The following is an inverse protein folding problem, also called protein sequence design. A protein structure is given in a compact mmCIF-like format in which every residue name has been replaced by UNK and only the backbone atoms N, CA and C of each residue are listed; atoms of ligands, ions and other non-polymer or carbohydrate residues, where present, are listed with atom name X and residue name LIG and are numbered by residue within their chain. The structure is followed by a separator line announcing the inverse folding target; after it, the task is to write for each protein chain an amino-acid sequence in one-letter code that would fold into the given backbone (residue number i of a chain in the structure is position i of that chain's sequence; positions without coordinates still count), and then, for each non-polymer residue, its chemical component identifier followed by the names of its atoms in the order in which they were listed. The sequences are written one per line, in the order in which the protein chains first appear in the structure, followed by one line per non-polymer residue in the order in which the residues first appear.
data_IF_462234453412
#
_entry.id   IF_462234453412
#
_cell.length_a   1.000
_cell.length_b   1.000
_cell.length_c   1.000
_cell.angle_alpha   90.00
_cell.angle_beta   90.00
_cell.angle_gamma   90.00
#
_symmetry.space_group_name_H-M   'P 1'
#
loop_
_entity.id
_entity.type
_entity.pdbx_description
1 polymer ?
2 non-polymer ?
#
# COMPACT_ATOMS: atom_id res chain seq x y z
N UNK A 8 -2.35 -14.24 3.33
CA UNK A 8 -1.40 -15.29 3.67
C UNK A 8 0.05 -15.10 3.16
N UNK A 9 0.37 -14.73 1.91
CA UNK A 9 -0.45 -14.43 0.70
C UNK A 9 -1.50 -13.33 0.87
N UNK A 10 -1.10 -12.22 1.49
CA UNK A 10 -1.99 -11.07 1.66
C UNK A 10 -1.29 -9.80 1.21
N UNK A 11 -1.98 -8.98 0.43
CA UNK A 11 -1.40 -7.77 -0.14
C UNK A 11 -0.95 -6.76 0.91
N UNK A 12 0.18 -6.12 0.66
CA UNK A 12 0.69 -5.05 1.52
C UNK A 12 0.33 -3.70 0.92
N UNK A 13 -0.38 -2.88 1.68
CA UNK A 13 -0.88 -1.60 1.19
C UNK A 13 0.11 -0.46 1.41
N UNK A 14 0.52 0.17 0.31
CA UNK A 14 1.36 1.36 0.35
C UNK A 14 0.58 2.55 -0.16
N UNK A 15 0.58 3.64 0.61
CA UNK A 15 -0.15 4.83 0.24
C UNK A 15 0.75 6.02 -0.03
N UNK A 16 0.15 7.14 -0.39
CA UNK A 16 0.90 8.36 -0.64
C UNK A 16 1.43 8.95 0.66
N UNK A 17 2.15 10.06 0.55
CA UNK A 17 2.72 10.70 1.73
C UNK A 17 1.67 11.40 2.57
N UNK A 18 1.45 10.90 3.77
CA UNK A 18 0.59 11.56 4.75
C UNK A 18 1.46 12.26 5.80
N UNK A 19 0.97 13.38 6.34
CA UNK A 19 1.75 14.14 7.31
C UNK A 19 1.99 13.35 8.59
N UNK A 20 1.00 12.57 9.00
CA UNK A 20 1.14 11.67 10.14
C UNK A 20 2.24 10.67 9.78
N UNK A 21 2.44 10.46 8.49
CA UNK A 21 3.50 9.58 8.03
C UNK A 21 4.84 10.28 7.81
N UNK A 22 4.92 11.55 8.22
CA UNK A 22 6.19 12.25 8.28
C UNK A 22 6.59 12.58 9.73
N UNK A 23 5.60 12.71 10.61
CA UNK A 23 5.83 13.19 11.98
C UNK A 23 6.29 12.15 13.02
N UNK A 24 6.08 10.85 12.76
CA UNK A 24 6.03 9.79 13.78
C UNK A 24 6.56 8.41 13.39
N UNK A 25 7.87 8.09 13.50
CA UNK A 25 8.49 6.93 12.82
C UNK A 25 7.64 5.64 12.75
N UNK A 26 7.81 4.84 11.69
CA UNK A 26 7.01 3.63 11.49
C UNK A 26 6.96 2.77 12.74
N UNK A 27 8.06 2.70 13.48
CA UNK A 27 8.11 1.92 14.71
C UNK A 27 7.20 2.51 15.78
N UNK A 28 6.95 3.82 15.68
CA UNK A 28 6.07 4.51 16.61
C UNK A 28 4.62 4.50 16.12
N UNK A 29 4.40 4.76 14.83
CA UNK A 29 3.06 4.62 14.24
C UNK A 29 2.49 3.25 14.49
N UNK A 30 3.32 2.24 14.22
CA UNK A 30 2.91 0.86 14.36
C UNK A 30 2.37 0.62 15.77
N UNK A 31 3.22 0.91 16.76
CA UNK A 31 2.97 0.60 18.17
C UNK A 31 1.55 0.94 18.65
N UNK A 32 1.12 2.18 18.45
CA UNK A 32 -0.21 2.62 18.86
C UNK A 32 -1.31 1.95 18.04
N UNK A 33 -0.94 1.47 16.85
CA UNK A 33 -1.85 0.74 15.99
C UNK A 33 -2.34 -0.58 16.57
N UNK A 34 -1.42 -1.47 16.92
CA UNK A 34 -1.83 -2.75 17.50
C UNK A 34 -2.39 -2.60 18.91
N UNK A 35 -2.09 -1.48 19.55
CA UNK A 35 -2.58 -1.22 20.90
C UNK A 35 -4.08 -0.92 20.87
N UNK A 36 -4.52 -0.22 19.83
CA UNK A 36 -5.93 0.16 19.70
C UNK A 36 -6.82 -1.03 19.37
N UNK A 37 -6.41 -1.81 18.37
CA UNK A 37 -7.21 -2.93 17.89
C UNK A 37 -7.45 -3.99 18.96
N UNK A 38 -6.62 -4.00 19.99
CA UNK A 38 -6.79 -4.90 21.11
C UNK A 38 -7.68 -4.26 22.18
N UNK A 39 -7.61 -2.94 22.27
CA UNK A 39 -8.44 -2.19 23.21
C UNK A 39 -9.84 -1.98 22.65
N UNK A 40 -9.93 -1.80 21.34
CA UNK A 40 -11.21 -1.62 20.66
C UNK A 40 -11.28 -2.47 19.39
N UNK A 41 -11.79 -3.71 19.52
CA UNK A 41 -11.91 -4.62 18.38
C UNK A 41 -13.13 -4.33 17.51
N UNK A 42 -14.07 -3.59 18.05
CA UNK A 42 -15.31 -3.28 17.34
C UNK A 42 -15.19 -2.00 16.52
N UNK A 43 -14.03 -1.34 16.61
CA UNK A 43 -13.85 -0.05 15.94
C UNK A 43 -12.52 0.02 15.17
N UNK A 44 -12.38 1.06 14.37
CA UNK A 44 -11.26 1.19 13.45
C UNK A 44 -10.54 2.53 13.56
N UNK A 45 -9.20 2.50 13.70
CA UNK A 45 -8.38 3.73 13.73
C UNK A 45 -8.18 4.30 12.33
N UNK A 46 -8.60 5.54 12.13
CA UNK A 46 -8.53 6.17 10.81
C UNK A 46 -7.82 7.53 10.87
N UNK A 47 -6.86 7.71 9.97
CA UNK A 47 -6.18 9.00 9.83
C UNK A 47 -6.76 9.78 8.66
N UNK A 48 -7.28 10.97 8.93
CA UNK A 48 -7.90 11.79 7.90
C UNK A 48 -7.14 13.10 7.69
N UNK A 49 -6.63 13.31 6.48
CA UNK A 49 -5.86 14.50 6.17
C UNK A 49 -6.27 15.14 4.85
N UNK A 50 -6.00 16.44 4.71
CA UNK A 50 -6.27 17.15 3.47
C UNK A 50 -5.20 16.85 2.43
N UNK A 51 -5.63 16.66 1.19
CA UNK A 51 -4.71 16.49 0.07
C UNK A 51 -3.87 17.75 -0.09
N UNK A 52 -2.61 17.61 -0.56
CA UNK A 52 -1.67 18.72 -0.69
C UNK A 52 -2.24 19.97 -1.38
N UNK A 53 -2.64 19.85 -2.64
CA UNK A 53 -3.04 21.01 -3.43
C UNK A 53 -4.52 21.36 -3.27
N UNK A 54 -5.22 20.60 -2.44
CA UNK A 54 -6.67 20.76 -2.29
C UNK A 54 -7.06 22.10 -1.67
N UNK A 55 -8.12 22.71 -2.18
CA UNK A 55 -8.62 23.98 -1.69
C UNK A 55 -9.80 23.80 -0.73
N UNK A 56 -9.54 23.14 0.40
CA UNK A 56 -10.57 22.90 1.41
C UNK A 56 -10.00 23.15 2.80
N UNK A 57 -10.85 23.64 3.73
CA UNK A 57 -10.45 23.91 5.11
C UNK A 57 -9.78 22.71 5.78
N UNK A 58 -8.73 22.97 6.56
CA UNK A 58 -8.01 21.89 7.22
C UNK A 58 -8.82 21.34 8.38
N UNK A 59 -8.61 20.07 8.69
CA UNK A 59 -9.37 19.39 9.73
C UNK A 59 -8.75 19.63 11.11
N UNK A 60 -9.59 20.03 12.06
CA UNK A 60 -9.15 20.33 13.42
C UNK A 60 -8.42 19.16 14.07
N UNK A 61 -9.08 18.00 14.09
CA UNK A 61 -8.47 16.78 14.60
C UNK A 61 -8.42 15.74 13.47
N UNK A 62 -7.37 14.94 13.44
CA UNK A 62 -7.16 14.03 12.31
C UNK A 62 -7.12 12.56 12.72
N UNK A 63 -7.16 12.29 14.02
CA UNK A 63 -7.17 10.92 14.51
C UNK A 63 -8.58 10.50 14.92
N UNK A 64 -9.08 9.43 14.30
CA UNK A 64 -10.47 9.02 14.50
C UNK A 64 -10.64 7.53 14.81
N UNK A 65 -11.51 7.24 15.78
CA UNK A 65 -11.91 5.87 16.08
C UNK A 65 -13.33 5.63 15.57
N UNK A 66 -13.43 4.86 14.49
CA UNK A 66 -14.70 4.70 13.79
C UNK A 66 -15.27 3.28 13.96
N UNK A 67 -16.56 3.18 14.28
CA UNK A 67 -17.27 1.89 14.36
C UNK A 67 -17.09 1.04 13.11
N UNK A 68 -16.93 -0.27 13.28
CA UNK A 68 -16.63 -1.16 12.17
C UNK A 68 -17.81 -1.34 11.21
N UNK A 69 -19.02 -1.09 11.71
CA UNK A 69 -20.22 -1.30 10.89
C UNK A 69 -20.81 0.02 10.40
N UNK A 70 -19.99 1.07 10.35
CA UNK A 70 -20.40 2.35 9.79
C UNK A 70 -19.95 2.43 8.34
N UNK A 71 -20.86 2.86 7.45
CA UNK A 71 -20.54 2.92 6.03
C UNK A 71 -19.60 4.08 5.70
N UNK A 72 -18.88 3.94 4.60
CA UNK A 72 -17.95 4.98 4.15
C UNK A 72 -18.69 6.28 3.87
N UNK A 73 -19.88 6.15 3.28
CA UNK A 73 -20.71 7.29 2.97
C UNK A 73 -21.13 8.09 4.19
N UNK A 74 -21.45 7.39 5.27
CA UNK A 74 -21.85 8.03 6.51
C UNK A 74 -20.68 8.76 7.17
N UNK A 75 -19.49 8.20 7.03
CA UNK A 75 -18.28 8.85 7.54
C UNK A 75 -17.93 10.07 6.71
N UNK A 76 -18.30 10.04 5.44
CA UNK A 76 -18.07 11.15 4.52
C UNK A 76 -18.88 12.38 4.92
N UNK A 77 -20.16 12.17 5.25
CA UNK A 77 -21.02 13.26 5.70
C UNK A 77 -20.61 13.74 7.08
N UNK A 78 -20.00 12.84 7.85
CA UNK A 78 -19.53 13.16 9.19
C UNK A 78 -18.36 14.14 9.12
N UNK A 79 -17.46 13.89 8.18
CA UNK A 79 -16.29 14.74 7.98
C UNK A 79 -16.67 16.11 7.41
N UNK A 80 -17.63 16.11 6.48
CA UNK A 80 -18.12 17.35 5.89
C UNK A 80 -18.64 18.30 6.96
N UNK A 81 -19.35 17.76 7.94
CA UNK A 81 -19.90 18.56 9.03
C UNK A 81 -18.78 19.11 9.92
N UNK A 82 -17.65 18.40 9.94
CA UNK A 82 -16.50 18.84 10.73
C UNK A 82 -15.68 19.88 9.98
N UNK A 83 -15.59 19.72 8.66
CA UNK A 83 -14.92 20.69 7.80
C UNK A 83 -15.77 21.97 7.71
N UNK A 84 -17.06 21.82 8.04
CA UNK A 84 -18.05 22.89 7.98
C UNK A 84 -18.32 23.31 6.54
N UNK A 85 -18.34 22.32 5.64
CA UNK A 85 -18.72 22.56 4.26
C UNK A 85 -20.22 22.87 4.18
N UNK A 86 -20.60 23.70 3.22
CA UNK A 86 -22.02 23.94 3.00
C UNK A 86 -22.55 22.92 1.99
N UNK A 87 -23.86 22.90 1.80
CA UNK A 87 -24.52 21.85 1.04
C UNK A 87 -24.12 21.81 -0.44
N UNK A 88 -23.35 22.80 -0.89
CA UNK A 88 -23.01 22.93 -2.29
C UNK A 88 -21.58 22.52 -2.60
N UNK A 89 -20.74 22.48 -1.57
CA UNK A 89 -19.31 22.23 -1.75
C UNK A 89 -19.02 20.79 -2.19
N UNK A 90 -17.90 20.63 -2.90
CA UNK A 90 -17.48 19.33 -3.38
C UNK A 90 -16.36 18.76 -2.51
N UNK A 91 -16.47 17.49 -2.15
CA UNK A 91 -15.47 16.82 -1.34
C UNK A 91 -15.35 15.36 -1.75
N UNK A 92 -14.12 14.83 -1.78
CA UNK A 92 -13.90 13.46 -2.21
C UNK A 92 -12.83 12.76 -1.38
N UNK A 93 -13.13 11.54 -0.94
CA UNK A 93 -12.17 10.74 -0.19
C UNK A 93 -11.24 9.98 -1.12
N UNK A 94 -9.99 9.84 -0.71
CA UNK A 94 -9.01 9.03 -1.43
C UNK A 94 -8.34 8.05 -0.47
N UNK A 95 -8.64 6.77 -0.65
CA UNK A 95 -8.03 5.72 0.14
C UNK A 95 -7.09 4.92 -0.75
N UNK A 96 -5.79 5.04 -0.49
CA UNK A 96 -4.74 4.51 -1.36
C UNK A 96 -4.91 5.02 -2.78
N UNK A 97 -5.09 6.33 -2.91
CA UNK A 97 -5.21 7.02 -4.19
C UNK A 97 -6.34 6.50 -5.07
N UNK A 98 -7.36 5.94 -4.44
CA UNK A 98 -8.57 5.50 -5.15
C UNK A 98 -9.81 5.90 -4.36
N UNK A 99 -10.81 6.42 -5.06
CA UNK A 99 -12.06 6.84 -4.43
C UNK A 99 -12.87 5.62 -4.00
N UNK A 100 -13.08 5.46 -2.68
CA UNK A 100 -13.76 4.30 -2.11
C UNK A 100 -15.27 4.31 -2.37
N UNK A 101 -15.88 3.11 -2.47
CA UNK A 101 -17.33 2.98 -2.64
C UNK A 101 -18.09 3.40 -1.39
N UNK A 102 -19.26 4.02 -1.58
CA UNK A 102 -20.05 4.53 -0.47
C UNK A 102 -20.72 3.41 0.31
N UNK A 103 -21.17 2.38 -0.40
CA UNK A 103 -21.90 1.27 0.22
C UNK A 103 -21.02 0.46 1.15
N UNK A 104 -19.72 0.50 0.91
CA UNK A 104 -18.77 -0.27 1.71
C UNK A 104 -18.74 0.20 3.17
N UNK A 105 -18.47 -0.74 4.07
CA UNK A 105 -18.35 -0.41 5.49
C UNK A 105 -16.90 -0.06 5.82
N UNK A 106 -16.70 0.68 6.91
CA UNK A 106 -15.35 1.08 7.32
C UNK A 106 -14.53 -0.13 7.73
N UNK A 107 -15.20 -1.21 8.12
CA UNK A 107 -14.53 -2.45 8.45
C UNK A 107 -14.00 -3.12 7.20
N UNK A 108 -14.83 -3.13 6.15
CA UNK A 108 -14.42 -3.68 4.86
C UNK A 108 -13.32 -2.85 4.23
N UNK A 109 -13.41 -1.54 4.41
CA UNK A 109 -12.42 -0.62 3.84
C UNK A 109 -11.09 -0.73 4.57
N UNK A 110 -11.14 -0.91 5.88
CA UNK A 110 -9.94 -1.07 6.68
C UNK A 110 -9.21 -2.36 6.31
N UNK A 111 -9.97 -3.45 6.19
CA UNK A 111 -9.39 -4.75 5.88
C UNK A 111 -8.68 -4.76 4.53
N UNK A 112 -9.11 -3.88 3.63
CA UNK A 112 -8.57 -3.85 2.27
C UNK A 112 -7.49 -2.81 2.07
N UNK A 113 -7.51 -1.75 2.87
CA UNK A 113 -6.64 -0.61 2.61
C UNK A 113 -5.84 -0.10 3.81
N UNK A 114 -5.75 -0.89 4.87
CA UNK A 114 -4.95 -0.49 6.03
C UNK A 114 -3.48 -0.74 5.74
N UNK A 115 -2.63 0.21 6.14
CA UNK A 115 -1.20 0.04 5.98
C UNK A 115 -0.65 -0.91 7.03
N UNK A 116 0.66 -1.12 7.02
CA UNK A 116 1.28 -2.08 7.92
C UNK A 116 1.33 -1.60 9.36
N UNK A 117 0.98 -0.34 9.58
CA UNK A 117 0.94 0.21 10.94
C UNK A 117 -0.47 0.08 11.51
N UNK A 118 -1.31 -0.71 10.84
CA UNK A 118 -2.68 -0.97 11.27
C UNK A 118 -3.50 0.31 11.34
N UNK A 119 -3.16 1.27 10.47
CA UNK A 119 -3.90 2.53 10.38
C UNK A 119 -4.53 2.66 9.00
N UNK A 120 -5.77 3.15 8.95
CA UNK A 120 -6.43 3.44 7.69
C UNK A 120 -6.25 4.91 7.36
N UNK A 121 -5.75 5.19 6.16
CA UNK A 121 -5.46 6.56 5.76
C UNK A 121 -6.44 7.07 4.72
N UNK A 122 -7.17 8.13 5.07
CA UNK A 122 -8.14 8.74 4.18
C UNK A 122 -7.75 10.18 3.87
N UNK A 123 -7.61 10.49 2.58
CA UNK A 123 -7.31 11.85 2.16
C UNK A 123 -8.52 12.48 1.47
N UNK A 124 -8.73 13.78 1.68
CA UNK A 124 -9.87 14.45 1.08
C UNK A 124 -9.46 15.69 0.27
N UNK A 125 -10.17 15.93 -0.82
CA UNK A 125 -9.91 17.06 -1.71
C UNK A 125 -11.21 17.58 -2.33
N UNK A 126 -11.11 18.64 -3.12
CA UNK A 126 -12.28 19.19 -3.80
C UNK A 126 -12.31 18.75 -5.25
N UNK A 127 -11.22 18.11 -5.70
CA UNK A 127 -11.14 17.55 -7.04
C UNK A 127 -10.66 16.10 -6.97
N UNK A 128 -10.56 15.46 -8.12
CA UNK A 128 -10.12 14.06 -8.15
C UNK A 128 -8.66 13.94 -8.62
N UNK A 129 -7.74 13.99 -7.66
CA UNK A 129 -6.31 13.84 -7.96
C UNK A 129 -5.74 12.61 -7.28
N UNK B 9 -5.26 -30.94 1.08
CA UNK B 9 -4.87 -30.09 2.20
C UNK B 9 -3.59 -29.32 1.86
N UNK B 10 -3.15 -28.44 2.75
CA UNK B 10 -1.96 -27.65 2.45
C UNK B 10 -0.73 -28.11 3.19
N UNK B 11 0.41 -27.95 2.51
CA UNK B 11 1.70 -28.33 3.04
C UNK B 11 2.27 -27.25 3.93
N UNK B 12 2.87 -27.66 5.05
CA UNK B 12 3.59 -26.74 5.91
C UNK B 12 5.03 -26.62 5.41
N UNK B 13 5.33 -25.48 4.81
CA UNK B 13 6.66 -25.23 4.26
C UNK B 13 7.68 -24.92 5.35
N UNK B 14 8.92 -25.37 5.15
CA UNK B 14 10.02 -25.08 6.06
C UNK B 14 11.06 -24.29 5.24
N UNK B 15 10.58 -23.31 4.50
CA UNK B 15 11.45 -22.47 3.70
C UNK B 15 12.04 -21.32 4.54
N UNK B 16 12.82 -20.39 3.96
CA UNK B 16 13.17 -20.27 2.55
C UNK B 16 11.96 -20.30 1.63
N UNK B 17 10.99 -19.43 1.93
CA UNK B 17 9.67 -19.46 1.30
C UNK B 17 9.75 -19.58 -0.22
N UNK B 18 8.96 -20.49 -0.77
CA UNK B 18 8.95 -20.73 -2.20
C UNK B 18 8.53 -19.47 -2.94
N UNK B 19 9.10 -19.27 -4.13
CA UNK B 19 8.80 -18.09 -4.92
C UNK B 19 7.35 -18.08 -5.35
N UNK B 20 6.86 -16.92 -5.77
CA UNK B 20 5.45 -16.73 -6.06
C UNK B 20 4.96 -17.56 -7.25
N UNK B 21 5.82 -17.74 -8.25
CA UNK B 21 5.46 -18.53 -9.42
C UNK B 21 5.62 -20.03 -9.15
N UNK B 22 6.32 -20.36 -8.06
CA UNK B 22 6.51 -21.75 -7.68
C UNK B 22 5.27 -22.30 -6.99
N UNK B 23 4.58 -21.44 -6.24
CA UNK B 23 3.36 -21.84 -5.55
C UNK B 23 2.16 -21.85 -6.48
N UNK B 24 1.93 -20.73 -7.15
CA UNK B 24 0.74 -20.56 -7.97
C UNK B 24 1.03 -20.66 -9.46
N UNK B 25 0.14 -21.36 -10.20
CA UNK B 25 0.26 -21.49 -11.65
C UNK B 25 -0.18 -20.22 -12.38
N UNK B 26 0.05 -20.17 -13.68
CA UNK B 26 -0.25 -18.98 -14.48
C UNK B 26 -1.74 -18.65 -14.51
N UNK B 27 -2.58 -19.68 -14.43
CA UNK B 27 -4.03 -19.50 -14.47
C UNK B 27 -4.53 -18.76 -13.23
N UNK B 28 -4.02 -19.14 -12.06
CA UNK B 28 -4.41 -18.50 -10.81
C UNK B 28 -3.82 -17.09 -10.70
N UNK B 29 -2.60 -16.93 -11.22
CA UNK B 29 -1.90 -15.66 -11.15
C UNK B 29 -2.58 -14.57 -11.99
N UNK B 30 -2.93 -14.91 -13.21
CA UNK B 30 -3.59 -13.95 -14.10
C UNK B 30 -4.94 -13.53 -13.55
N UNK B 31 -5.64 -14.46 -12.91
CA UNK B 31 -6.95 -14.18 -12.34
C UNK B 31 -6.88 -13.17 -11.21
N UNK B 32 -5.83 -13.27 -10.40
CA UNK B 32 -5.65 -12.37 -9.26
C UNK B 32 -5.19 -10.99 -9.74
N UNK B 33 -4.31 -10.98 -10.74
CA UNK B 33 -3.82 -9.74 -11.32
C UNK B 33 -4.89 -9.02 -12.12
N UNK B 34 -5.74 -9.81 -12.79
CA UNK B 34 -6.86 -9.28 -13.55
C UNK B 34 -7.81 -8.49 -12.65
N UNK B 35 -8.15 -9.08 -11.51
CA UNK B 35 -9.16 -8.53 -10.62
C UNK B 35 -8.63 -7.38 -9.77
N UNK B 36 -7.36 -7.42 -9.40
CA UNK B 36 -6.80 -6.43 -8.50
C UNK B 36 -6.62 -5.08 -9.18
N UNK B 37 -6.39 -5.08 -10.49
CA UNK B 37 -6.20 -3.82 -11.21
C UNK B 37 -7.53 -3.31 -11.75
N UNK B 38 -8.50 -4.21 -11.92
CA UNK B 38 -9.84 -3.79 -12.28
C UNK B 38 -10.48 -3.10 -11.08
N UNK B 39 -10.01 -3.45 -9.89
CA UNK B 39 -10.50 -2.87 -8.65
C UNK B 39 -9.72 -1.61 -8.28
N UNK B 40 -8.44 -1.60 -8.59
CA UNK B 40 -7.58 -0.45 -8.35
C UNK B 40 -6.76 -0.11 -9.60
N UNK B 41 -7.38 0.58 -10.57
CA UNK B 41 -6.78 0.86 -11.88
C UNK B 41 -5.61 1.84 -11.85
N UNK B 42 -5.41 2.51 -10.72
CA UNK B 42 -4.31 3.45 -10.58
C UNK B 42 -3.39 3.04 -9.43
N UNK B 43 -3.37 1.75 -9.14
CA UNK B 43 -2.42 1.18 -8.19
C UNK B 43 -1.64 0.06 -8.88
N UNK B 44 -0.45 -0.22 -8.39
CA UNK B 44 0.44 -1.18 -9.05
C UNK B 44 0.74 -2.40 -8.18
N UNK B 45 0.34 -3.59 -8.65
CA UNK B 45 0.64 -4.86 -7.98
C UNK B 45 2.06 -5.35 -8.28
N UNK B 46 2.89 -5.44 -7.25
CA UNK B 46 4.30 -5.81 -7.43
C UNK B 46 4.67 -7.06 -6.62
N UNK B 47 5.44 -7.96 -7.25
CA UNK B 47 5.99 -9.11 -6.56
C UNK B 47 7.48 -8.92 -6.31
N UNK B 48 7.88 -8.90 -5.05
CA UNK B 48 9.28 -8.68 -4.70
C UNK B 48 9.89 -9.92 -4.05
N UNK B 49 10.91 -10.47 -4.69
CA UNK B 49 11.59 -11.66 -4.17
C UNK B 49 13.07 -11.66 -4.57
N UNK B 50 13.88 -12.36 -3.78
CA UNK B 50 15.32 -12.37 -3.97
C UNK B 50 15.75 -13.02 -5.28
N UNK B 51 16.73 -12.42 -5.93
CA UNK B 51 17.32 -12.97 -7.15
C UNK B 51 18.09 -14.24 -6.82
N UNK B 52 18.36 -15.09 -7.84
CA UNK B 52 19.18 -16.28 -7.56
C UNK B 52 20.58 -15.93 -7.09
N UNK B 53 21.13 -16.77 -6.22
CA UNK B 53 22.47 -16.58 -5.65
C UNK B 53 22.62 -15.26 -4.89
N UNK B 54 21.52 -14.82 -4.29
CA UNK B 54 21.55 -13.59 -3.48
C UNK B 54 21.93 -13.90 -2.05
N UNK B 55 22.75 -13.04 -1.45
CA UNK B 55 23.18 -13.22 -0.06
C UNK B 55 22.46 -12.25 0.86
N UNK B 56 21.24 -11.87 0.48
CA UNK B 56 20.46 -10.90 1.22
C UNK B 56 19.23 -11.56 1.85
N UNK B 57 18.93 -11.24 3.12
CA UNK B 57 17.76 -11.73 3.85
C UNK B 57 16.47 -11.71 3.04
N UNK B 58 15.62 -12.71 3.22
CA UNK B 58 14.38 -12.81 2.46
C UNK B 58 13.29 -11.93 3.07
N UNK B 59 12.33 -11.54 2.25
CA UNK B 59 11.30 -10.59 2.65
C UNK B 59 10.13 -11.29 3.35
N UNK B 60 9.65 -10.70 4.44
CA UNK B 60 8.56 -11.27 5.22
C UNK B 60 7.28 -11.39 4.39
N UNK B 61 6.98 -10.35 3.62
CA UNK B 61 5.84 -10.35 2.71
C UNK B 61 6.29 -9.95 1.31
N UNK B 62 5.80 -10.64 0.29
CA UNK B 62 6.30 -10.47 -1.06
C UNK B 62 5.37 -9.70 -1.98
N UNK B 63 4.08 -9.67 -1.66
CA UNK B 63 3.09 -9.01 -2.50
C UNK B 63 2.84 -7.57 -2.06
N UNK B 64 2.95 -6.64 -3.01
CA UNK B 64 2.79 -5.22 -2.71
C UNK B 64 1.86 -4.52 -3.69
N UNK B 65 0.99 -3.66 -3.17
CA UNK B 65 0.09 -2.86 -3.99
C UNK B 65 0.41 -1.38 -3.80
N UNK B 66 1.16 -0.82 -4.74
CA UNK B 66 1.73 0.52 -4.58
C UNK B 66 1.09 1.56 -5.50
N UNK B 67 1.18 2.86 -5.13
CA UNK B 67 0.69 3.94 -5.99
C UNK B 67 1.43 4.00 -7.31
N UNK B 68 0.74 4.38 -8.38
CA UNK B 68 1.32 4.41 -9.72
C UNK B 68 2.35 5.53 -9.88
N UNK B 69 2.23 6.58 -9.08
CA UNK B 69 3.12 7.73 -9.19
C UNK B 69 4.23 7.71 -8.14
N UNK B 70 4.41 6.57 -7.48
CA UNK B 70 5.53 6.38 -6.57
C UNK B 70 6.77 6.00 -7.38
N UNK B 71 7.90 6.63 -7.09
CA UNK B 71 9.12 6.37 -7.84
C UNK B 71 9.76 5.05 -7.41
N UNK B 72 10.53 4.46 -8.33
CA UNK B 72 11.28 3.24 -8.03
C UNK B 72 12.24 3.50 -6.88
N UNK B 73 12.85 4.68 -6.87
CA UNK B 73 13.78 5.06 -5.82
C UNK B 73 13.15 5.09 -4.44
N UNK B 74 11.92 5.58 -4.36
CA UNK B 74 11.19 5.64 -3.10
C UNK B 74 10.78 4.25 -2.63
N UNK B 75 10.42 3.39 -3.58
CA UNK B 75 10.04 2.02 -3.26
C UNK B 75 11.27 1.22 -2.83
N UNK B 76 12.43 1.61 -3.35
CA UNK B 76 13.69 0.97 -3.02
C UNK B 76 14.05 1.17 -1.56
N UNK B 77 13.84 2.38 -1.06
CA UNK B 77 14.14 2.70 0.33
C UNK B 77 13.14 2.04 1.28
N UNK B 78 11.91 1.87 0.80
CA UNK B 78 10.87 1.21 1.59
C UNK B 78 11.24 -0.25 1.82
N UNK B 79 11.65 -0.92 0.74
CA UNK B 79 12.02 -2.32 0.79
C UNK B 79 13.22 -2.56 1.71
N UNK B 80 14.21 -1.66 1.63
CA UNK B 80 15.40 -1.76 2.50
C UNK B 80 15.02 -1.76 3.98
N UNK B 81 14.03 -0.95 4.34
CA UNK B 81 13.57 -0.89 5.72
C UNK B 81 12.82 -2.15 6.12
N UNK B 82 12.25 -2.84 5.12
CA UNK B 82 11.51 -4.07 5.36
C UNK B 82 12.45 -5.26 5.54
N UNK B 83 13.54 -5.28 4.76
CA UNK B 83 14.54 -6.33 4.88
C UNK B 83 15.39 -6.11 6.12
N UNK B 84 15.25 -4.93 6.71
CA UNK B 84 16.01 -4.51 7.90
C UNK B 84 17.51 -4.47 7.59
N UNK B 85 17.85 -4.00 6.40
CA UNK B 85 19.25 -3.82 6.03
C UNK B 85 19.81 -2.54 6.65
N UNK B 86 21.12 -2.42 6.67
CA UNK B 86 21.79 -1.28 7.28
C UNK B 86 22.67 -0.55 6.28
N UNK B 87 22.73 0.78 6.36
CA UNK B 87 23.82 1.43 5.62
C UNK B 87 25.14 1.12 6.32
N UNK B 88 26.10 0.55 5.59
CA UNK B 88 26.00 0.37 4.15
C UNK B 88 25.84 -1.08 3.70
N UNK B 89 24.60 -1.49 3.42
CA UNK B 89 24.36 -2.77 2.75
C UNK B 89 23.98 -2.53 1.29
N UNK B 90 24.71 -3.19 0.39
CA UNK B 90 24.44 -3.05 -1.04
C UNK B 90 23.16 -3.78 -1.42
N UNK B 91 22.24 -3.07 -2.07
CA UNK B 91 21.02 -3.68 -2.58
C UNK B 91 20.66 -3.08 -3.94
N UNK B 92 20.30 -3.96 -4.88
CA UNK B 92 19.95 -3.53 -6.22
C UNK B 92 18.65 -4.17 -6.70
N UNK B 93 17.82 -3.39 -7.38
CA UNK B 93 16.58 -3.90 -7.95
C UNK B 93 16.77 -4.36 -9.38
N UNK B 94 16.11 -5.44 -9.75
CA UNK B 94 16.17 -5.97 -11.10
C UNK B 94 14.78 -6.22 -11.66
N UNK B 95 14.40 -5.44 -12.67
CA UNK B 95 13.16 -5.68 -13.40
C UNK B 95 13.50 -6.08 -14.82
N UNK B 96 13.12 -7.30 -15.19
CA UNK B 96 13.53 -7.91 -16.45
C UNK B 96 15.05 -7.94 -16.58
N UNK B 97 15.71 -8.36 -15.49
CA UNK B 97 17.16 -8.47 -15.42
C UNK B 97 17.90 -7.16 -15.68
N UNK B 98 17.22 -6.04 -15.53
CA UNK B 98 17.81 -4.72 -15.74
C UNK B 98 17.51 -3.79 -14.58
N UNK B 99 18.55 -3.13 -14.06
CA UNK B 99 18.38 -2.15 -13.00
C UNK B 99 17.62 -0.93 -13.51
N UNK B 100 16.42 -0.68 -12.95
CA UNK B 100 15.57 0.42 -13.39
C UNK B 100 16.05 1.78 -12.89
N UNK B 101 15.77 2.85 -13.64
CA UNK B 101 16.11 4.20 -13.19
C UNK B 101 15.31 4.58 -11.94
N UNK B 102 15.97 5.24 -10.98
CA UNK B 102 15.33 5.58 -9.72
C UNK B 102 14.22 6.60 -9.91
N UNK B 103 14.32 7.40 -10.97
CA UNK B 103 13.35 8.46 -11.24
C UNK B 103 12.08 7.93 -11.91
N UNK B 104 12.13 6.67 -12.35
CA UNK B 104 10.98 6.04 -13.00
C UNK B 104 9.87 5.78 -11.99
N UNK B 105 8.64 6.00 -12.40
CA UNK B 105 7.49 5.72 -11.55
C UNK B 105 7.10 4.25 -11.65
N UNK B 106 6.50 3.72 -10.58
CA UNK B 106 6.06 2.33 -10.57
C UNK B 106 5.00 2.08 -11.63
N UNK B 107 4.20 3.11 -11.93
CA UNK B 107 3.20 3.02 -12.97
C UNK B 107 3.82 2.90 -14.35
N UNK B 108 4.84 3.71 -14.61
CA UNK B 108 5.54 3.67 -15.89
C UNK B 108 6.36 2.38 -16.00
N UNK B 109 6.88 1.93 -14.86
CA UNK B 109 7.66 0.69 -14.83
C UNK B 109 6.74 -0.51 -15.03
N UNK B 110 5.52 -0.41 -14.53
CA UNK B 110 4.52 -1.45 -14.70
C UNK B 110 4.08 -1.54 -16.15
N UNK B 111 3.74 -0.38 -16.73
CA UNK B 111 3.22 -0.31 -18.08
C UNK B 111 4.21 -0.83 -19.12
N UNK B 112 5.47 -0.94 -18.75
CA UNK B 112 6.51 -1.37 -19.68
C UNK B 112 7.00 -2.80 -19.42
N UNK B 113 6.89 -3.26 -18.18
CA UNK B 113 7.51 -4.53 -17.81
C UNK B 113 6.59 -5.52 -17.08
N UNK B 114 5.28 -5.27 -17.10
CA UNK B 114 4.35 -6.20 -16.46
C UNK B 114 4.22 -7.47 -17.28
N UNK B 115 4.30 -8.62 -16.62
CA UNK B 115 4.22 -9.91 -17.29
C UNK B 115 2.77 -10.22 -17.68
N UNK B 116 2.56 -11.38 -18.30
CA UNK B 116 1.27 -11.73 -18.87
C UNK B 116 0.16 -11.91 -17.82
N UNK B 117 0.55 -12.00 -16.55
CA UNK B 117 -0.42 -12.18 -15.47
C UNK B 117 -0.75 -10.86 -14.79
N UNK B 118 -0.39 -9.77 -15.44
CA UNK B 118 -0.61 -8.40 -14.94
C UNK B 118 0.05 -8.19 -13.58
N UNK B 119 1.23 -8.79 -13.41
CA UNK B 119 2.04 -8.59 -12.20
C UNK B 119 3.40 -8.00 -12.57
N UNK B 120 3.90 -7.09 -11.74
CA UNK B 120 5.23 -6.55 -11.92
C UNK B 120 6.22 -7.24 -10.99
N UNK B 121 7.21 -7.91 -11.57
CA UNK B 121 8.17 -8.66 -10.78
C UNK B 121 9.48 -7.89 -10.56
N UNK B 122 9.81 -7.67 -9.30
CA UNK B 122 11.05 -7.00 -8.93
C UNK B 122 11.96 -7.92 -8.13
N UNK B 123 13.17 -8.14 -8.62
CA UNK B 123 14.14 -8.97 -7.93
C UNK B 123 15.21 -8.11 -7.26
N UNK B 124 15.65 -8.52 -6.08
CA UNK B 124 16.69 -7.78 -5.37
C UNK B 124 17.88 -8.67 -5.01
N UNK B 125 19.06 -8.08 -5.04
CA UNK B 125 20.30 -8.79 -4.69
C UNK B 125 21.33 -7.80 -4.15
N UNK B 126 22.45 -8.33 -3.67
CA UNK B 126 23.52 -7.48 -3.17
C UNK B 126 24.60 -7.28 -4.23
N UNK B 127 24.38 -7.89 -5.39
CA UNK B 127 25.26 -7.69 -6.54
C UNK B 127 24.50 -6.96 -7.65
N UNK B 128 25.20 -6.66 -8.74
CA UNK B 128 24.57 -5.99 -9.88
C UNK B 128 24.21 -7.00 -10.97
N UNK B 129 24.27 -8.28 -10.61
CA UNK B 129 24.12 -9.40 -11.52
C UNK B 129 23.52 -10.58 -10.72
N UNK B 130 22.51 -11.28 -11.25
CA UNK B 130 21.96 -11.07 -12.59
C UNK B 130 20.43 -10.89 -12.57
N UNK B 131 19.82 -11.12 -11.41
CA UNK B 131 18.38 -11.02 -11.30
C UNK B 131 17.67 -12.23 -11.89
X LIG C 1 -27.70 17.17 -2.06
X LIG C 1 -26.99 16.36 -0.98
X LIG C 1 -26.79 17.21 0.18
X LIG C 1 -27.86 15.17 -0.59
X LIG C 1 -25.63 15.88 -1.48
X LIG C 1 -24.49 16.85 -1.18
X LIG C 1 -24.98 18.14 -0.91
X LIG C 1 -23.67 16.37 0.02
X LIG D 1 21.65 7.95 1.21
X LIG D 1 22.54 7.36 2.29
X LIG D 1 23.86 7.11 1.73
X LIG D 1 22.69 8.36 3.44
X LIG D 1 21.98 6.04 2.80
X LIG D 1 22.36 4.90 1.87
X LIG D 1 23.36 4.11 2.48
X LIG D 1 21.15 4.03 1.54
#
# INVERSE_FOLDING_TARGET
GSVRPQQEDEWVNVGSKFQYKEDHPFEYRKKEGEKIRKKYPDRVPVIVEKAPKARVPDLDKRKYLVPSDLTVGQFYFLIRKRIHLRPEDALFFFVNNTIPPTSATMGQLYEDNHEEDYFLYVAYSDESVYGK
GSVRPQQEDEWVNVGSKFQYKEDHPFEYRKKEGEKIRKKYPDRVPVIVEKAPKARVPDLDKRKYLVPSDLTVGQFYFLIRKRIHLRPEDALFFFVNNTIPPTSATMGQLYEDNHEEDYFLYVAYSDESVYGK
MPD C1 C2 O2 CM C3 C4 O4 C5
MPD C1 C2 O2 CM C3 C4 O4 C5
#
